data_IF_896355564229
#
_entry.id   IF_896355564229
#
_cell.length_a   1.000
_cell.length_b   1.000
_cell.length_c   1.000
_cell.angle_alpha   90.00
_cell.angle_beta   90.00
_cell.angle_gamma   90.00
#
_symmetry.space_group_name_H-M   'P 1'
#
loop_
_entity.id
_entity.type
_entity.pdbx_description
1 polymer ?
#
# COMPACT_ATOMS: atom_id res chain seq x y z
N UNK A 1 -16.04 -5.10 -26.01
CA UNK A 1 -16.76 -5.40 -24.08
C UNK A 1 -18.18 -5.72 -24.58
N UNK A 2 -19.21 -6.19 -23.84
CA UNK A 2 -20.32 -6.53 -23.11
C UNK A 2 -20.91 -5.75 -21.84
N UNK A 3 -21.57 -4.64 -21.94
CA UNK A 3 -22.28 -3.96 -20.78
C UNK A 3 -23.31 -5.19 -20.76
N UNK A 4 -22.92 -5.40 -19.20
CA UNK A 4 -24.59 -6.23 -18.54
C UNK A 4 -24.93 -5.62 -17.23
N UNK A 5 -26.13 -5.98 -16.65
CA UNK A 5 -26.54 -5.08 -15.65
C UNK A 5 -26.08 -5.64 -14.55
N UNK A 6 -25.54 -7.01 -14.16
CA UNK A 6 -25.33 -7.68 -13.28
C UNK A 6 -24.42 -9.07 -14.00
N UNK A 7 -23.83 -10.00 -12.77
CA UNK A 7 -23.46 -11.13 -12.74
C UNK A 7 -24.42 -12.15 -13.18
N UNK A 8 -25.71 -11.86 -12.36
CA UNK A 8 -26.76 -12.79 -12.61
C UNK A 8 -27.33 -12.61 -14.30
N UNK A 9 -27.50 -11.35 -14.68
CA UNK A 9 -27.74 -11.08 -16.15
C UNK A 9 -26.71 -11.49 -17.42
N UNK A 10 -25.34 -11.55 -17.04
CA UNK A 10 -24.67 -12.74 -17.92
C UNK A 10 -25.21 -14.77 -17.87
N UNK A 11 -24.98 -14.94 -16.78
CA UNK A 11 -25.63 -16.56 -15.75
C UNK A 11 -27.21 -16.43 -17.22
N UNK A 12 -27.69 -16.01 -16.26
CA UNK A 12 -29.37 -16.27 -17.91
C UNK A 12 -28.99 -16.24 -19.19
N UNK A 13 -28.57 -14.84 -19.72
CA UNK A 13 -28.41 -14.92 -20.87
C UNK A 13 -27.29 -15.93 -21.56
N UNK A 14 -26.37 -16.55 -21.12
CA UNK A 14 -25.18 -17.22 -21.91
C UNK A 14 -24.96 -18.49 -20.75
N UNK A 15 -24.70 -18.63 -19.89
CA UNK A 15 -24.37 -19.76 -19.27
C UNK A 15 -23.20 -20.33 -19.50
N UNK A 16 -22.15 -19.45 -19.49
CA UNK A 16 -20.23 -19.58 -19.79
C UNK A 16 -19.91 -20.89 -19.15
N UNK A 17 -19.56 -21.52 -19.84
CA UNK A 17 -18.21 -22.61 -19.83
C UNK A 17 -17.19 -22.26 -19.45
N UNK A 18 -16.43 -21.58 -19.87
CA UNK A 18 -15.36 -20.93 -19.00
C UNK A 18 -15.42 -19.77 -18.19
N UNK A 19 -14.28 -19.67 -16.97
CA UNK A 19 -14.26 -18.85 -16.19
C UNK A 19 -15.17 -17.07 -16.27
N UNK A 20 -15.54 -16.63 -16.78
CA UNK A 20 -15.86 -14.78 -16.91
C UNK A 20 -15.43 -13.80 -15.52
N UNK A 21 -14.36 -12.98 -15.93
CA UNK A 21 -14.19 -11.48 -15.38
C UNK A 21 -15.57 -10.44 -15.59
N UNK A 22 -16.13 -10.27 -14.65
CA UNK A 22 -17.22 -9.42 -14.95
C UNK A 22 -16.27 -7.90 -14.06
N UNK A 23 -16.03 -6.88 -14.87
CA UNK A 23 -15.65 -5.54 -14.41
C UNK A 23 -16.48 -4.65 -14.38
N UNK A 24 -15.80 -3.96 -12.70
CA UNK A 24 -16.72 -3.11 -12.44
C UNK A 24 -16.37 -1.49 -12.61
N UNK A 25 -15.17 -0.93 -13.59
CA UNK A 25 -14.25 0.48 -13.26
C UNK A 25 -14.49 1.66 -12.56
N UNK A 26 -15.93 1.62 -12.86
CA UNK A 26 -16.63 2.81 -11.78
C UNK A 26 -16.42 2.55 -10.36
N UNK A 27 -16.36 1.36 -9.39
CA UNK A 27 -16.04 1.06 -8.71
C UNK A 27 -14.77 1.44 -7.68
N UNK A 28 -13.86 0.95 -8.65
CA UNK A 28 -12.66 1.56 -7.98
C UNK A 28 -12.40 3.21 -7.95
N UNK A 29 -13.11 3.72 -9.38
CA UNK A 29 -12.92 5.00 -9.26
C UNK A 29 -13.64 5.45 -8.21
N UNK A 30 -14.91 5.48 -7.88
CA UNK A 30 -15.13 5.95 -6.68
C UNK A 30 -14.38 5.59 -5.44
N UNK A 31 -14.37 4.46 -5.23
CA UNK A 31 -13.07 4.06 -3.86
C UNK A 31 -12.15 5.02 -4.06
N UNK A 32 -11.37 5.12 -5.49
CA UNK A 32 -10.21 6.28 -5.30
C UNK A 32 -10.37 7.89 -5.35
N UNK A 33 -11.54 8.30 -5.63
CA UNK A 33 -11.97 9.50 -5.48
C UNK A 33 -12.18 10.12 -3.54
N UNK A 34 -12.72 9.17 -2.78
CA UNK A 34 -12.70 8.90 -1.54
C UNK A 34 -11.77 8.98 -0.79
N UNK A 35 -10.70 8.27 -0.85
CA UNK A 35 -9.48 8.53 -0.29
C UNK A 35 -8.85 9.68 -1.01
N UNK A 36 -8.72 10.30 -2.22
CA UNK A 36 -8.15 10.91 -2.49
C UNK A 36 -9.32 12.68 -1.52
N UNK A 37 -10.02 12.76 -1.18
CA UNK A 37 -11.09 13.64 -0.90
C UNK A 37 -10.80 13.72 0.63
N UNK A 38 -10.23 12.71 1.50
CA UNK A 38 -10.84 12.10 2.91
C UNK A 38 -8.93 11.95 3.56
N UNK A 39 -8.09 11.86 2.80
CA UNK A 39 -6.77 11.59 3.09
C UNK A 39 -6.14 12.83 2.36
N UNK A 40 -5.54 13.54 3.49
CA UNK A 40 -4.35 15.33 3.32
C UNK A 40 -3.37 14.73 2.62
N UNK A 41 -3.29 13.46 1.93
CA UNK A 41 -1.74 13.29 1.29
C UNK A 41 -1.86 12.47 -0.37
N UNK A 42 -0.56 11.78 0.00
CA UNK A 42 -0.21 11.14 -1.35
C UNK A 42 -1.44 9.32 -1.02
N UNK A 43 -1.85 8.98 -2.05
CA UNK A 43 -2.90 8.10 -2.10
C UNK A 43 -2.15 7.31 -2.98
N UNK A 44 -1.16 5.86 -2.76
CA UNK A 44 -0.48 5.47 -2.97
C UNK A 44 -0.99 4.16 -3.40
N UNK A 45 -1.78 3.75 -4.59
CA UNK A 45 -2.32 2.33 -4.68
C UNK A 45 -1.23 1.45 -4.76
N UNK A 46 -1.73 0.47 -3.74
CA UNK A 46 -0.52 -1.16 -4.04
C UNK A 46 -1.31 -1.80 -5.00
N UNK A 47 -0.31 -1.71 -5.94
CA UNK A 47 -0.03 -2.31 -7.27
C UNK A 47 -0.37 -3.82 -7.68
N UNK A 48 0.34 -4.32 -6.36
CA UNK A 48 -0.17 -5.85 -6.03
C UNK A 48 -1.31 -6.60 -6.08
N UNK A 49 -2.50 -5.52 -5.66
CA UNK A 49 -3.80 -5.78 -5.48
C UNK A 49 -4.53 -6.05 -6.51
N UNK A 50 -4.37 -5.20 -7.96
CA UNK A 50 -4.79 -6.03 -9.06
C UNK A 50 -4.17 -4.81 -10.00
N UNK A 51 -3.38 -5.02 -10.87
CA UNK A 51 -2.69 -4.64 -12.15
C UNK A 51 -3.43 -4.43 -13.33
N UNK A 52 -4.37 -5.08 -13.67
CA UNK A 52 -5.24 -5.46 -15.08
C UNK A 52 -5.22 -3.90 -15.33
N UNK A 53 -5.29 -3.46 -16.77
CA UNK A 53 -5.00 -2.36 -17.15
C UNK A 53 -6.26 -1.36 -17.33
N UNK A 54 -7.85 -2.41 -17.09
CA UNK A 54 -8.81 -1.38 -17.11
C UNK A 54 -8.65 -0.51 -15.64
N UNK A 55 -8.77 -1.84 -14.67
CA UNK A 55 -8.17 -0.72 -13.10
C UNK A 55 -7.27 0.01 -12.80
N UNK A 56 -5.94 -0.17 -13.72
CA UNK A 56 -5.51 1.06 -13.91
C UNK A 56 -5.64 1.90 -14.09
N UNK A 57 -6.24 2.34 -15.07
CA UNK A 57 -6.78 3.10 -16.15
C UNK A 57 -8.21 3.85 -15.38
N UNK A 58 -8.70 3.32 -14.50
CA UNK A 58 -9.70 4.05 -14.19
C UNK A 58 -9.59 4.61 -12.36
N UNK A 59 -7.99 4.05 -11.87
CA UNK A 59 -7.49 5.00 -10.43
C UNK A 59 -6.61 5.88 -11.47
N UNK A 60 -5.80 5.75 -12.24
CA UNK A 60 -5.55 6.97 -12.95
C UNK A 60 -6.68 8.38 -13.27
N UNK A 61 -7.63 7.67 -13.93
CA UNK A 61 -9.27 8.60 -14.82
C UNK A 61 -9.52 8.86 -13.32
N UNK A 62 -9.52 8.38 -12.23
CA UNK A 62 -10.20 8.89 -10.87
C UNK A 62 -8.76 9.99 -10.37
N UNK A 63 -7.97 10.37 -10.67
CA UNK A 63 -7.11 10.92 -9.91
C UNK A 63 -5.45 10.38 -9.38
N UNK A 64 -5.56 9.00 -9.00
CA UNK A 64 -4.16 8.05 -8.45
C UNK A 64 -3.10 8.62 -9.47
N UNK A 65 -2.06 9.14 -8.74
CA UNK A 65 -0.85 9.36 -9.66
C UNK A 65 0.43 8.35 -8.63
N UNK A 66 0.32 7.81 -7.43
CA UNK A 66 1.21 7.31 -6.30
C UNK A 66 0.88 5.66 -6.73
N UNK A 67 1.98 5.17 -6.67
CA UNK A 67 1.69 3.79 -6.85
C UNK A 67 3.25 2.90 -5.98
N UNK A 68 2.36 1.77 -5.19
CA UNK A 68 2.93 1.33 -3.96
C UNK A 68 3.57 -0.63 -5.20
N UNK A 69 4.95 -0.07 -5.27
CA UNK A 69 5.33 -1.35 -6.38
C UNK A 69 6.27 -2.42 -5.26
N UNK A 70 6.23 -3.44 -5.66
CA UNK A 70 6.78 -4.62 -4.80
C UNK A 70 7.94 -5.42 -5.45
N UNK A 71 7.57 -5.49 -7.17
CA UNK A 71 8.63 -6.05 -7.44
C UNK A 71 9.44 -4.88 -8.99
N UNK A 72 10.36 -5.50 -9.70
CA UNK A 72 10.84 -4.96 -10.89
C UNK A 72 9.81 -5.17 -12.08
N UNK A 73 9.00 -5.96 -12.15
CA UNK A 73 8.46 -6.29 -13.51
C UNK A 73 6.93 -5.41 -12.65
N UNK A 74 6.81 -5.12 -11.75
CA UNK A 74 5.52 -3.81 -11.22
C UNK A 74 6.24 -2.43 -11.88
N UNK A 75 7.26 -2.29 -11.32
CA UNK A 75 7.86 -1.02 -12.09
C UNK A 75 7.87 -0.95 -13.51
N UNK A 76 8.64 -1.68 -14.03
CA UNK A 76 8.40 -1.78 -15.22
C UNK A 76 7.18 -1.58 -16.42
N UNK A 77 6.56 -1.97 -15.38
CA UNK A 77 4.87 -2.23 -16.46
C UNK A 77 4.08 -0.47 -16.03
N UNK A 78 4.31 -0.32 -14.33
CA UNK A 78 3.68 1.10 -13.81
C UNK A 78 4.41 2.24 -14.39
N UNK A 79 6.15 2.25 -14.57
CA UNK A 79 6.64 3.45 -15.60
C UNK A 79 6.17 3.84 -16.58
N UNK A 80 5.13 3.19 -17.32
CA UNK A 80 4.31 3.24 -18.67
C UNK A 80 3.34 4.65 -18.39
N UNK A 81 2.73 4.73 -17.08
CA UNK A 81 2.00 5.59 -16.79
C UNK A 81 2.17 6.91 -16.67
N UNK A 82 1.28 8.03 -17.30
CA UNK A 82 1.96 9.15 -17.21
C UNK A 82 2.05 10.01 -15.94
N UNK A 83 2.67 10.95 -15.47
CA UNK A 83 2.80 11.52 -14.68
C UNK A 83 3.15 10.34 -13.26
N UNK A 84 3.38 9.09 -13.32
CA UNK A 84 3.41 8.55 -12.25
C UNK A 84 4.41 8.55 -11.33
N UNK A 85 3.97 8.47 -10.31
CA UNK A 85 4.85 8.63 -9.06
C UNK A 85 5.27 7.35 -8.27
N UNK A 86 6.28 6.49 -8.85
CA UNK A 86 6.59 5.07 -7.82
C UNK A 86 7.29 5.01 -6.57
N UNK A 87 6.76 3.80 -5.65
CA UNK A 87 7.31 3.91 -4.50
C UNK A 87 7.71 2.21 -4.52
N UNK A 88 9.07 2.08 -4.35
CA UNK A 88 9.57 0.43 -3.90
C UNK A 88 9.23 0.73 -2.79
N UNK A 89 7.91 -0.20 -2.34
CA UNK A 89 7.92 -0.23 -0.43
C UNK A 89 8.24 -1.71 -0.63
N UNK A 90 8.52 -2.34 -1.30
CA UNK A 90 8.99 -3.88 -0.73
C UNK A 90 10.64 -3.49 0.22
N UNK A 91 10.37 -4.30 1.41
CA UNK A 91 11.46 -3.64 2.12
C UNK A 91 12.70 -4.35 2.33
N UNK A 92 12.90 -5.50 1.21
CA UNK A 92 14.32 -6.59 0.87
C UNK A 92 13.91 -6.61 -0.40
N UNK A 93 15.30 -6.33 -1.63
CA UNK A 93 14.70 -5.65 -2.92
C UNK A 93 16.10 -6.77 -3.93
N UNK A 94 16.29 -7.22 -4.56
CA UNK A 94 17.56 -7.84 -5.39
C UNK A 94 18.19 -6.25 -5.69
N UNK A 95 20.02 -6.50 -5.90
CA UNK A 95 20.73 -5.81 -6.04
C UNK A 95 20.37 -5.00 -7.60
N UNK A 96 20.05 -6.12 -8.69
CA UNK A 96 19.46 -5.57 -10.11
C UNK A 96 18.31 -4.68 -9.99
N UNK A 97 17.26 -5.62 -9.02
CA UNK A 97 15.82 -4.63 -9.18
C UNK A 97 16.15 -3.03 -8.48
N UNK A 98 17.16 -2.75 -7.64
CA UNK A 98 17.65 -1.68 -7.52
C UNK A 98 17.77 -0.72 -8.39
N UNK A 99 19.42 -1.27 -8.64
CA UNK A 99 19.71 -0.75 -9.73
C UNK A 99 18.83 -0.15 -11.23
N UNK A 100 18.11 -1.31 -11.29
CA UNK A 100 17.12 -0.93 -12.66
C UNK A 100 15.92 0.05 -12.60
N UNK A 101 15.24 -0.09 -10.91
CA UNK A 101 14.47 0.72 -10.45
C UNK A 101 15.00 2.64 -10.61
N UNK A 102 16.07 2.47 -10.16
CA UNK A 102 16.59 3.44 -10.13
C UNK A 102 17.19 4.28 -11.79
N UNK A 103 17.45 3.13 -12.35
CA UNK A 103 17.96 3.82 -13.93
C UNK A 103 16.76 4.42 -14.72
N UNK A 104 15.19 3.68 -14.17
CA UNK A 104 13.44 3.43 -14.65
C UNK A 104 12.98 5.42 -14.24
N UNK A 105 13.96 6.05 -13.06
CA UNK A 105 13.90 7.43 -12.90
C UNK A 105 12.81 6.79 -11.24
N UNK A 106 13.02 5.52 -10.59
CA UNK A 106 12.17 5.80 -9.34
C UNK A 106 13.37 6.02 -8.41
N UNK A 107 12.99 6.58 -7.29
CA UNK A 107 13.74 7.95 -6.24
C UNK A 107 13.46 7.50 -4.93
N UNK A 108 12.00 6.50 -4.49
CA UNK A 108 11.95 6.45 -3.45
C UNK A 108 11.84 4.77 -2.82
N UNK A 109 12.39 4.33 -2.17
CA UNK A 109 12.77 2.66 -1.55
C UNK A 109 12.62 2.68 0.19
N UNK A 110 11.78 1.72 0.35
CA UNK A 110 11.84 1.48 1.19
C UNK A 110 12.36 0.35 1.86
N UNK A 111 13.01 0.03 3.61
CA UNK A 111 13.89 -0.83 3.57
C UNK A 111 13.49 -1.02 5.44
N UNK A 112 13.95 -1.79 5.99
CA UNK A 112 13.78 -2.43 7.49
C UNK A 112 14.76 -3.09 8.15
N UNK A 113 16.34 -2.99 7.70
CA UNK A 113 17.65 -3.30 8.03
C UNK A 113 18.43 -2.45 7.42
N UNK A 114 19.97 -2.46 7.90
CA UNK A 114 20.99 -1.54 7.07
C UNK A 114 21.78 -2.34 6.06
N UNK A 115 21.64 -4.11 5.91
CA UNK A 115 22.24 -4.69 5.05
C UNK A 115 21.48 -4.02 3.58
N UNK A 116 20.22 -3.84 3.81
CA UNK A 116 19.19 -3.48 3.05
C UNK A 116 19.77 -1.58 2.62
N UNK A 117 19.89 -0.05 3.21
CA UNK A 117 20.07 0.86 3.08
C UNK A 117 21.47 0.69 2.60
N UNK A 118 22.54 0.19 2.70
CA UNK A 118 24.37 -0.46 2.21
C UNK A 118 23.74 -0.55 0.52
N UNK A 119 22.74 -1.41 0.71
CA UNK A 119 23.06 -2.38 -1.08
C UNK A 119 21.99 -0.92 -1.80
N UNK A 120 21.06 -0.34 -0.97
CA UNK A 120 20.48 0.60 -1.99
C UNK A 120 21.39 2.13 -2.52
N UNK A 121 21.92 2.70 -1.42
CA UNK A 121 23.15 3.31 -1.57
C UNK A 121 24.37 2.84 -2.81
N UNK A 122 24.61 1.53 -2.43
CA UNK A 122 25.78 1.16 -3.29
C UNK A 122 25.26 1.06 -4.97
N UNK A 123 24.00 0.07 -5.32
CA UNK A 123 23.06 -0.11 -6.34
C UNK A 123 22.80 1.43 -6.96
N UNK A 124 22.19 2.69 -6.50
CA UNK A 124 22.09 3.78 -6.93
C UNK A 124 23.54 4.69 -7.13
N UNK A 125 25.07 4.09 -6.78
CA UNK A 125 26.15 4.93 -6.90
C UNK A 125 26.42 5.78 -6.12
N UNK A 126 25.88 5.86 -4.80
CA UNK A 126 25.76 6.70 -3.64
C UNK A 126 24.93 7.85 -4.45
N UNK A 127 23.84 8.02 -5.13
CA UNK A 127 22.62 9.50 -5.12
C UNK A 127 22.47 9.60 -3.97
N UNK A 128 21.73 11.30 -4.08
CA UNK A 128 21.56 12.18 -3.09
C UNK A 128 20.56 12.39 -2.77
N UNK A 129 19.56 11.92 -4.02
CA UNK A 129 18.24 12.67 -4.64
C UNK A 129 17.03 11.19 -3.75
N UNK A 130 17.91 10.49 -2.71
CA UNK A 130 16.64 9.44 -2.27
C UNK A 130 15.64 9.81 -1.46
N UNK A 131 14.25 9.97 -1.58
CA UNK A 131 13.39 9.16 -0.23
C UNK A 131 13.77 8.13 0.38
N UNK A 132 13.98 8.07 0.92
CA UNK A 132 14.31 6.44 1.73
C UNK A 132 13.24 6.39 3.26
N UNK A 133 12.11 5.59 2.81
CA UNK A 133 11.41 4.86 3.93
C UNK A 133 11.89 3.58 4.68
N UNK A 134 11.84 3.75 6.14
CA UNK A 134 12.72 3.13 7.03
C UNK A 134 10.95 2.44 7.49
N UNK A 135 10.78 0.95 7.24
CA UNK A 135 9.43 -0.15 7.38
C UNK A 135 9.61 -0.25 9.35
N UNK A 136 8.81 0.12 10.20
CA UNK A 136 8.34 -0.19 10.86
C UNK A 136 7.74 -1.75 11.60
N UNK A 137 8.08 -2.35 11.98
CA UNK A 137 6.96 -3.59 12.32
C UNK A 137 6.39 -2.84 13.60
N UNK A 138 5.07 -2.99 13.25
CA UNK A 138 3.74 -2.84 14.20
C UNK A 138 3.16 -3.94 14.68
N UNK A 139 2.68 -3.94 15.77
CA UNK A 139 1.20 -5.46 15.77
C UNK A 139 0.17 -5.22 15.07
N UNK A 140 0.03 -6.28 14.03
CA UNK A 140 -1.17 -6.77 13.20
C UNK A 140 -2.62 -6.92 14.10
N UNK A 141 -3.24 -5.85 14.76
CA UNK A 141 -4.36 -6.20 15.57
C UNK A 141 -5.60 -6.14 14.80
N UNK A 142 -6.49 -7.36 14.63
CA UNK A 142 -7.60 -7.93 14.19
C UNK A 142 -7.40 -7.66 12.69
N UNK A 143 -6.24 -7.95 12.37
CA UNK A 143 -6.26 -8.10 10.96
C UNK A 143 -6.63 -9.54 10.40
N UNK A 144 -6.91 -10.02 9.38
CA UNK A 144 -7.12 -11.39 8.59
C UNK A 144 -5.65 -12.00 8.48
N UNK A 145 -4.88 -10.68 7.11
CA UNK A 145 -3.18 -11.30 7.26
C UNK A 145 -2.12 -10.87 7.89
N UNK A 146 -2.03 -11.28 9.33
CA UNK A 146 -0.82 -10.39 9.92
C UNK A 146 0.69 -10.17 9.34
N UNK A 147 1.39 -9.13 9.02
CA UNK A 147 2.80 -8.81 8.38
C UNK A 147 3.87 -8.84 9.60
N UNK A 148 3.14 -8.70 10.96
CA UNK A 148 4.43 -8.57 11.87
C UNK A 148 5.79 -8.83 12.38
N UNK A 149 5.57 -10.31 11.35
CA UNK A 149 6.70 -11.12 11.56
C UNK A 149 6.96 -11.42 10.60
N UNK A 150 7.46 -10.65 9.31
CA UNK A 150 7.36 -10.97 7.89
C UNK A 150 8.66 -9.56 7.61
N UNK A 151 7.75 -8.30 7.65
CA UNK A 151 8.83 -7.18 7.62
C UNK A 151 8.79 -6.14 8.69
N UNK A 152 9.62 -5.50 8.83
CA UNK A 152 9.88 -4.43 9.59
C UNK A 152 10.36 -4.52 11.08
N UNK A 153 11.39 -3.21 11.02
CA UNK A 153 12.08 -3.34 12.07
C UNK A 153 11.61 -2.32 13.37
N UNK A 154 12.16 -2.85 14.68
CA UNK A 154 11.58 -2.29 15.64
C UNK A 154 12.70 -1.84 17.04
N UNK A 155 12.43 -1.55 18.04
CA UNK A 155 13.39 -0.95 19.28
C UNK A 155 14.29 -0.12 18.61
N UNK A 156 15.31 -0.66 19.45
CA UNK A 156 16.51 -0.27 19.31
C UNK A 156 17.28 -0.15 18.13
N UNK A 157 17.30 -1.52 16.95
CA UNK A 157 17.60 -1.44 16.26
C UNK A 157 17.23 -0.10 15.07
N UNK A 158 15.35 -0.18 15.28
CA UNK A 158 14.63 0.77 14.21
C UNK A 158 14.98 2.10 14.74
N UNK A 159 15.42 2.75 15.94
CA UNK A 159 15.90 4.23 16.09
C UNK A 159 17.35 4.16 15.71
N UNK A 160 18.58 3.21 15.58
CA UNK A 160 19.79 3.13 14.84
C UNK A 160 19.43 3.33 13.35
N UNK A 161 18.74 2.42 12.91
CA UNK A 161 18.30 2.46 11.39
C UNK A 161 17.88 3.71 11.03
N UNK A 162 16.87 4.51 11.35
CA UNK A 162 16.45 5.87 11.39
C UNK A 162 17.86 7.14 11.03
N UNK A 163 18.51 7.31 12.30
CA UNK A 163 19.69 7.77 12.62
C UNK A 163 20.63 7.75 11.61
N UNK A 164 21.18 6.47 10.94
CA UNK A 164 21.71 5.88 9.43
C UNK A 164 21.18 6.19 8.42
N UNK A 165 19.72 6.27 8.06
CA UNK A 165 19.42 6.49 6.72
C UNK A 165 18.61 8.23 6.67
N UNK A 166 18.79 8.50 7.85
CA UNK A 166 18.79 10.35 7.90
C UNK A 166 20.31 10.88 6.98
N UNK A 167 21.06 10.29 7.35
CA UNK A 167 22.72 10.62 6.75
C UNK A 167 22.57 10.69 5.28
N UNK A 168 22.05 9.47 4.62
CA UNK A 168 22.32 8.84 3.18
C UNK A 168 20.95 9.58 2.37
N UNK A 169 19.76 9.62 3.08
CA UNK A 169 18.56 10.14 2.61
C UNK A 169 18.47 11.75 2.15
N UNK A 170 18.04 12.12 1.06
CA UNK A 170 17.81 13.39 0.92
C UNK A 170 16.03 13.92 1.56
N UNK A 171 15.42 12.68 1.51
CA UNK A 171 13.61 12.83 2.54
C UNK A 171 13.94 11.71 3.28
N UNK A 172 13.50 11.89 4.37
CA UNK A 172 14.08 10.12 5.17
C UNK A 172 12.04 10.33 5.30
N UNK A 173 11.41 9.08 4.78
CA UNK A 173 10.32 8.74 5.40
C UNK A 173 10.13 7.59 6.36
N UNK A 174 8.84 7.68 7.27
CA UNK A 174 8.50 6.17 8.02
C UNK A 174 7.89 5.95 7.80
N UNK A 175 7.21 4.69 7.46
CA UNK A 175 6.20 3.94 7.03
C UNK A 175 5.86 2.43 7.87
N UNK A 176 4.87 1.98 7.90
CA UNK A 176 4.15 0.85 8.59
C UNK A 176 3.00 0.00 7.91
N UNK A 177 2.76 -1.30 8.27
CA UNK A 177 1.67 -1.72 7.43
C UNK A 177 1.14 -2.66 8.81
N UNK A 178 -0.51 -2.34 9.17
CA UNK A 178 -1.09 -2.96 10.55
C UNK A 178 -1.47 -4.44 10.08
N UNK A 179 -0.89 -5.04 8.65
CA UNK A 179 -1.79 -5.84 8.30
C UNK A 179 -2.88 -5.93 7.67
N UNK A 180 -3.30 -7.10 6.46
CA UNK A 180 -4.34 -7.01 5.53
C UNK A 180 -5.52 -7.06 5.81
N UNK A 181 -6.69 -6.41 5.65
CA UNK A 181 -7.81 -6.49 6.06
C UNK A 181 -8.20 -6.09 7.45
N UNK A 182 -8.18 -5.39 7.99
CA UNK A 182 -7.75 -4.72 9.21
C UNK A 182 -9.41 -4.41 9.60
N UNK A 183 -9.90 -4.94 10.77
CA UNK A 183 -11.38 -4.53 10.50
C UNK A 183 -11.89 -3.98 11.55
N UNK A 184 -11.03 -2.98 12.78
CA UNK A 184 -10.81 -2.14 13.55
C UNK A 184 -9.93 -1.12 13.76
N UNK A 185 -9.88 0.10 13.66
CA UNK A 185 -9.07 1.28 13.49
C UNK A 185 -8.10 1.42 14.62
N UNK A 186 -8.38 0.24 15.66
CA UNK A 186 -6.63 0.16 16.86
C UNK A 186 -5.85 -0.30 16.55
N UNK A 187 -5.62 -0.62 15.60
CA UNK A 187 -4.66 -0.98 15.01
C UNK A 187 -3.58 0.18 14.59
N UNK A 188 -4.28 1.50 13.95
CA UNK A 188 -3.39 2.29 13.40
C UNK A 188 -3.30 3.06 15.02
N UNK A 189 -4.39 3.46 16.00
CA UNK A 189 -4.03 3.90 17.08
C UNK A 189 -2.79 3.81 17.87
N UNK A 190 -2.35 1.62 18.20
CA UNK A 190 -1.26 1.47 18.31
C UNK A 190 0.11 1.75 17.70
N UNK A 191 0.20 1.58 16.63
CA UNK A 191 1.20 1.60 15.87
C UNK A 191 1.35 3.48 15.98
N UNK A 192 0.73 4.38 15.87
CA UNK A 192 1.14 5.69 15.90
C UNK A 192 1.42 6.10 16.97
N UNK A 193 1.14 5.48 18.48
CA UNK A 193 1.56 5.44 19.87
C UNK A 193 3.15 5.13 19.50
N UNK A 194 3.39 3.59 18.86
CA UNK A 194 4.39 3.35 18.91
C UNK A 194 5.79 4.17 18.11
N UNK A 195 5.48 4.57 17.37
CA UNK A 195 5.83 5.37 16.17
C UNK A 195 6.36 6.86 17.09
N UNK A 196 5.09 7.34 17.83
CA UNK A 196 5.78 8.35 18.92
C UNK A 196 6.91 8.04 19.65
N UNK A 197 7.08 7.08 20.18
CA UNK A 197 7.99 6.65 21.42
C UNK A 197 9.43 6.41 20.30
N UNK A 198 9.19 5.81 18.77
CA UNK A 198 10.60 5.68 18.21
C UNK A 198 10.91 6.99 17.50
N UNK A 199 10.34 8.33 17.29
CA UNK A 199 10.23 9.20 17.20
C UNK A 199 11.63 9.93 17.64
N UNK A 200 10.59 10.15 19.08
CA UNK A 200 11.62 10.87 20.27
C UNK A 200 13.09 9.99 20.61
N UNK A 201 12.42 8.42 20.38
CA UNK A 201 13.77 7.72 20.65
C UNK A 201 14.99 8.13 20.12
N UNK A 202 14.69 8.13 18.66
CA UNK A 202 15.72 8.21 17.53
C UNK A 202 16.12 9.73 17.53
N UNK A 203 15.65 10.72 17.68
CA UNK A 203 15.69 11.82 17.54
C UNK A 203 16.16 12.79 16.05
N UNK A 204 15.59 11.94 15.23
CA UNK A 204 15.91 12.35 14.19
C UNK A 204 14.50 13.30 13.44
N UNK A 205 14.54 14.02 12.10
CA UNK A 205 13.58 14.67 11.51
C UNK A 205 13.28 13.78 10.49
N UNK A 206 11.49 13.49 10.44
CA UNK A 206 11.20 12.64 9.44
C UNK A 206 10.40 14.34 9.09
N UNK A 207 10.54 13.84 7.57
CA UNK A 207 10.04 14.28 6.09
C UNK A 207 8.78 14.09 5.88
N UNK A 208 8.91 12.65 5.68
CA UNK A 208 6.97 12.00 5.71
C UNK A 208 6.78 11.08 6.36
N UNK A 209 5.73 10.46 6.20
CA UNK A 209 5.08 9.60 7.14
C UNK A 209 3.81 8.80 6.42
N UNK A 210 3.86 7.31 6.20
CA UNK A 210 3.39 6.96 5.48
C UNK A 210 2.44 5.64 6.12
N UNK A 211 0.99 6.04 6.30
CA UNK A 211 0.31 5.43 7.04
C UNK A 211 -0.06 3.82 6.59
N UNK A 212 0.75 3.20 5.69
CA UNK A 212 0.39 1.99 5.03
C UNK A 212 -0.90 2.03 4.41
N UNK A 213 -1.15 0.49 4.45
CA UNK A 213 -2.34 0.04 3.91
C UNK A 213 -2.85 -0.85 4.99
N UNK A 214 -3.79 -1.93 4.83
CA UNK A 214 -4.56 -2.67 5.44
C UNK A 214 -5.86 -2.42 5.63
N UNK A 215 -6.68 -1.14 5.17
CA UNK A 215 -7.91 -0.37 4.76
C UNK A 215 -8.77 -2.20 4.63
N UNK A 216 -9.81 -2.08 4.89
CA UNK A 216 -10.75 -3.21 4.63
C UNK A 216 -11.43 -2.93 3.95
N UNK A 217 -12.21 -4.30 3.07
CA UNK A 217 -13.40 -4.09 2.02
C UNK A 217 -14.38 -5.23 2.96
N UNK A 218 -15.49 -4.49 2.30
CA UNK A 218 -16.84 -5.85 3.31
C UNK A 218 -16.73 -6.83 2.33
N UNK A 219 -16.84 -7.53 2.61
CA UNK A 219 -17.09 -9.27 2.26
C UNK A 219 -18.48 -9.84 3.02
N UNK A 220 -18.92 -11.07 2.30
CA UNK A 220 -20.30 -11.49 3.39
C UNK A 220 -19.86 -11.91 4.75
N UNK A 221 -19.02 -12.67 5.25
CA UNK A 221 -18.16 -12.91 6.42
C UNK A 221 -17.37 -11.97 7.26
N UNK A 222 -17.51 -10.61 7.00
CA UNK A 222 -16.73 -9.58 7.42
C UNK A 222 -17.43 -8.24 7.55
N UNK A 223 -17.44 -7.76 8.94
CA UNK A 223 -18.73 -6.34 8.81
C UNK A 223 -17.31 -5.24 9.48
N UNK A 224 -16.52 -4.82 8.83
CA UNK A 224 -15.38 -3.64 9.50
C UNK A 224 -15.80 -2.63 9.68
N UNK A 225 -15.53 -1.78 11.06
CA UNK A 225 -16.13 -0.53 11.20
C UNK A 225 -15.94 0.44 9.77
N UNK A 226 -16.49 1.33 9.86
CA UNK A 226 -17.07 2.52 8.71
C UNK A 226 -15.49 2.93 8.42
N UNK A 227 -15.15 3.28 7.08
CA UNK A 227 -13.92 3.79 6.70
C UNK A 227 -13.68 4.87 7.04
N UNK A 228 -15.01 6.07 7.42
CA UNK A 228 -14.60 7.39 7.88
C UNK A 228 -14.14 7.17 9.79
N UNK A 229 -14.35 5.84 10.40
CA UNK A 229 -13.53 5.68 11.52
C UNK A 229 -12.07 5.51 11.43
N UNK A 230 -11.63 4.64 10.09
CA UNK A 230 -10.44 4.61 9.91
C UNK A 230 -9.64 6.16 9.52
N UNK A 231 -10.19 6.92 9.07
CA UNK A 231 -9.59 8.02 8.28
C UNK A 231 -9.35 9.15 9.68
N UNK A 232 -10.33 9.18 10.61
CA UNK A 232 -10.57 10.65 11.81
C UNK A 232 -9.82 9.61 12.54
N UNK A 233 -9.46 8.00 13.13
CA UNK A 233 -8.69 7.92 13.85
C UNK A 233 -7.26 8.16 13.69
N UNK A 234 -6.76 8.06 11.81
CA UNK A 234 -5.06 7.82 11.73
C UNK A 234 -4.99 9.51 11.86
N UNK A 235 -5.74 10.56 11.47
CA UNK A 235 -5.40 11.97 11.82
C UNK A 235 -5.45 12.48 12.90
N UNK A 236 -6.23 11.81 13.91
CA UNK A 236 -5.99 12.10 14.80
C UNK A 236 -4.80 11.96 15.46
N UNK A 237 -4.18 10.43 15.02
CA UNK A 237 -2.79 9.67 15.98
C UNK A 237 -2.03 10.62 15.66
N UNK A 238 -1.71 11.00 14.04
CA UNK A 238 -1.07 12.03 12.96
C UNK A 238 -0.43 12.91 14.07
N UNK A 239 -1.68 13.47 14.59
CA UNK A 239 -1.42 15.37 15.52
C UNK A 239 -0.68 15.20 16.44
N UNK A 240 -1.05 13.38 17.38
CA UNK A 240 0.30 13.56 18.52
C UNK A 240 1.54 13.05 17.69
N UNK A 241 1.69 12.97 16.81
CA UNK A 241 3.20 12.68 16.49
C UNK A 241 4.11 13.83 16.37
N UNK A 242 5.36 13.85 17.43
CA UNK A 242 6.46 14.61 17.00
C UNK A 242 6.76 15.10 15.92
N UNK A 243 6.21 15.01 15.06
CA UNK A 243 6.89 16.12 13.72
C UNK A 243 6.70 17.21 13.11
N UNK A 244 7.54 17.33 12.01
CA UNK A 244 7.03 18.87 11.29
C UNK A 244 5.21 19.06 11.32
N UNK A 245 4.96 20.23 11.39
CA UNK A 245 3.45 20.52 11.20
C UNK A 245 3.28 20.61 9.99
N UNK A 246 4.24 20.49 8.70
CA UNK A 246 3.83 20.52 7.50
C UNK A 246 4.69 18.81 6.81
N UNK A 247 4.51 18.16 7.60
CA UNK A 247 5.17 17.08 7.53
C UNK A 247 3.76 16.02 5.99
N UNK A 248 4.66 15.59 5.20
CA UNK A 248 4.02 14.53 3.94
C UNK A 248 3.50 13.66 4.46
N UNK A 249 2.27 13.70 3.62
CA UNK A 249 1.51 12.22 4.55
C UNK A 249 1.55 11.54 2.93
N UNK A 250 1.30 9.80 3.19
CA UNK A 250 1.24 8.75 2.33
C UNK A 250 0.11 7.35 2.70
N UNK A 251 -0.64 6.83 2.25
CA UNK A 251 -1.11 6.32 2.97
C UNK A 251 -1.40 5.14 1.36
N UNK A 252 -1.57 3.42 1.61
CA UNK A 252 -0.76 2.47 0.45
C UNK A 252 -2.45 1.72 0.17
N UNK A 253 -3.38 2.52 0.38
CA UNK A 253 -4.66 1.82 -0.07
C UNK A 253 -4.86 0.40 -1.56
N UNK A 254 -4.53 -0.72 -1.14
CA UNK A 254 -4.94 -1.78 -2.20
C UNK A 254 -6.11 -2.13 -2.54
N UNK A 255 -6.19 -3.30 -1.93
CA UNK A 255 -7.59 -3.96 -1.44
C UNK A 255 -8.95 -2.89 -1.58
N UNK A 256 -9.11 -2.01 -0.44
CA UNK A 256 -9.89 -1.04 -0.52
C UNK A 256 -10.56 -0.29 -1.76
N UNK A 257 -9.40 0.28 -2.60
CA UNK A 257 -9.96 0.55 -4.03
C UNK A 257 -10.45 -0.50 -4.61
N UNK A 258 -9.67 -1.35 -5.12
CA UNK A 258 -10.21 -2.61 -6.17
C UNK A 258 -11.13 -3.93 -5.38
N UNK A 259 -11.72 -4.37 -4.65
CA UNK A 259 -12.41 -5.24 -3.71
C UNK A 259 -13.72 -5.57 -4.91
N UNK A 260 -14.45 -4.25 -4.78
CA UNK A 260 -15.52 -4.43 -5.36
C UNK A 260 -15.79 -3.98 -7.10
N UNK A 261 -14.70 -3.92 -7.45
CA UNK A 261 -14.42 -3.41 -9.00
C UNK A 261 -14.04 -4.79 -10.21
N UNK A 262 -14.10 -6.26 -9.51
CA UNK A 262 -13.90 -7.45 -9.84
C UNK A 262 -15.04 -8.13 -9.18
N UNK A 263 -15.31 -9.44 -10.19
CA UNK A 263 -16.40 -10.93 -10.02
C UNK A 263 -15.55 -11.72 -10.69
N UNK A 264 -15.38 -12.69 -10.32
CA UNK A 264 -15.29 -13.97 -11.05
C UNK A 264 -16.01 -14.65 -10.99
N UNK A 265 -17.14 -14.79 -12.39
CA UNK A 265 -18.07 -15.89 -12.41
C UNK A 265 -17.32 -17.25 -13.01
N UNK A 266 -17.43 -18.40 -12.14
CA UNK A 266 -17.18 -19.59 -12.53
C UNK A 266 -18.51 -20.43 -12.15
N UNK A 267 -18.37 -21.51 -13.31
CA UNK A 267 -19.21 -23.35 -13.45
C UNK A 267 -19.00 -23.94 -12.31
N UNK A 268 -19.95 -24.48 -11.85
CA UNK A 268 -19.73 -25.74 -10.70
C UNK A 268 -19.48 -27.27 -11.63
N UNK A 269 -18.50 -27.79 -12.19
CA UNK A 269 -18.67 -28.98 -12.91
C UNK A 269 -18.84 -30.05 -12.02
N UNK A 270 -18.54 -30.46 -10.49
CA UNK A 270 -18.69 -31.36 -10.05
C UNK A 270 -18.82 -31.15 -8.65
N UNK A 271 -19.57 -31.81 -7.79
CA UNK A 271 -20.26 -31.37 -6.17
C UNK A 271 -19.51 -32.71 -5.72
N UNK A 272 -19.08 -33.04 -4.41
CA UNK A 272 -18.94 -34.30 -4.09
C UNK A 272 -19.36 -33.96 -2.35
N UNK A 273 -20.36 -34.62 -1.68
CA UNK A 273 -20.75 -33.66 -0.48
C UNK A 273 -21.06 -32.59 -0.44
N UNK A 274 -20.15 -32.05 0.70
CA UNK A 274 -20.88 -30.47 0.84
C UNK A 274 -19.85 -29.66 0.34
N UNK A 275 -18.47 -30.68 -0.51
CA UNK A 275 -17.60 -29.62 -1.38
C UNK A 275 -17.51 -29.45 -2.96
N UNK A 276 -17.15 -28.58 -3.49
CA UNK A 276 -17.58 -28.17 -4.41
C UNK A 276 -15.97 -28.65 -5.36
#
# INVERSE_FOLDING_TARGET
MEKLASAAALIGKRRPERPVRGLRPHAAGRAARWFLEKFPGDVAYAYKANNSAFLIGALYGAGIRHFDVASLPEIEDAVTIPDAHLHFMHPVKSRHAIRRAYELGVRSFALDGEDELDKIIEETGGARDLLLWVRIAVPSINSRIPLERKFGVSGQKAANLLIKTRQAASELGLTFHVGSQTTTPDAFVTALADLHKLIVKAGVMIDRLDVGGGFPSRYPDSDPAPMDDFMETILAGIETLPVKENIRLMCEPGRALVAEAESLIVRVDARRGHDL
#
